data_IF_434448716914
#
_entry.id   IF_434448716914
#
_cell.length_a   1.000
_cell.length_b   1.000
_cell.length_c   1.000
_cell.angle_alpha   90.00
_cell.angle_beta   90.00
_cell.angle_gamma   90.00
#
_symmetry.space_group_name_H-M   'P 1'
#
loop_
_entity.id
_entity.type
_entity.pdbx_description
1 polymer ?
#
# COMPACT_ATOMS: atom_id res chain seq x y z
N UNK A 1 -15.98 -15.50 4.16
CA UNK A 1 -15.28 -15.44 5.38
C UNK A 1 -15.58 -13.35 5.58
N UNK A 2 -16.28 -13.41 6.75
CA UNK A 2 -17.25 -12.34 7.42
C UNK A 2 -17.05 -12.43 8.94
N UNK A 3 -17.55 -13.32 9.24
CA UNK A 3 -17.85 -13.47 11.08
C UNK A 3 -16.39 -13.61 11.56
N UNK A 4 -15.36 -14.39 10.92
CA UNK A 4 -14.26 -14.64 11.67
C UNK A 4 -13.74 -13.15 11.88
N UNK A 5 -13.73 -12.34 11.32
CA UNK A 5 -13.01 -10.99 11.65
C UNK A 5 -14.04 -9.99 12.28
N UNK A 6 -15.34 -10.04 12.39
CA UNK A 6 -16.16 -9.08 13.32
C UNK A 6 -16.24 -9.88 14.99
N UNK A 7 -15.77 -11.00 15.08
CA UNK A 7 -15.56 -11.36 16.10
C UNK A 7 -13.94 -11.00 16.64
N UNK A 8 -13.53 -10.55 16.09
CA UNK A 8 -11.75 -10.03 16.32
C UNK A 8 -12.31 -8.45 16.64
N UNK A 9 -13.38 -7.41 15.67
CA UNK A 9 -13.03 -6.05 16.27
C UNK A 9 -13.63 -5.98 17.42
N UNK A 10 -14.96 -6.80 17.59
CA UNK A 10 -15.76 -6.19 19.14
C UNK A 10 -14.79 -7.40 20.14
N UNK A 11 -14.40 -7.75 20.10
CA UNK A 11 -13.56 -8.47 21.02
C UNK A 11 -12.38 -7.69 21.29
N UNK A 12 -11.91 -7.40 20.11
CA UNK A 12 -10.26 -6.26 20.47
C UNK A 12 -10.91 -5.16 21.04
N UNK A 13 -11.84 -4.45 21.10
CA UNK A 13 -12.53 -3.19 21.65
C UNK A 13 -12.58 -3.24 23.50
N UNK A 14 -13.14 -4.95 23.14
CA UNK A 14 -13.88 -5.39 24.97
C UNK A 14 -12.09 -5.93 25.38
N UNK A 15 -11.78 -6.18 25.09
CA UNK A 15 -10.11 -6.58 25.75
C UNK A 15 -9.41 -4.93 25.87
N UNK A 16 -8.99 -4.27 24.86
CA UNK A 16 -8.83 -2.98 25.32
C UNK A 16 -9.72 -1.89 26.19
N UNK A 17 -10.63 -2.14 26.57
CA UNK A 17 -11.30 -1.56 27.58
C UNK A 17 -11.27 -1.96 28.56
N UNK A 18 -11.02 -3.62 29.15
CA UNK A 18 -10.83 -4.41 30.07
C UNK A 18 -9.72 -4.25 30.40
N UNK A 19 -8.02 -3.75 29.58
CA UNK A 19 -7.14 -3.30 30.04
C UNK A 19 -6.73 -2.24 30.66
N UNK A 20 -8.04 -1.32 30.07
CA UNK A 20 -7.85 -0.05 30.40
C UNK A 20 -8.07 0.53 31.71
N UNK A 21 -9.96 -0.41 32.08
CA UNK A 21 -10.04 -0.15 33.57
C UNK A 21 -9.43 -0.56 34.40
N UNK A 22 -8.49 -1.57 34.31
CA UNK A 22 -7.98 -2.47 35.39
C UNK A 22 -6.39 -2.23 35.37
N UNK A 23 -6.16 -1.42 34.47
CA UNK A 23 -4.40 -0.88 34.50
C UNK A 23 -4.61 0.94 34.68
N UNK A 24 -5.86 1.65 34.17
CA UNK A 24 -5.41 3.18 34.41
C UNK A 24 -5.46 3.70 36.01
N UNK A 25 -5.36 2.79 37.40
CA UNK A 25 -5.44 3.01 38.43
C UNK A 25 -3.79 3.14 38.78
N UNK A 26 -3.54 2.06 38.22
CA UNK A 26 -1.77 1.44 38.09
C UNK A 26 -0.85 1.70 37.38
N UNK A 27 -1.35 2.38 36.07
CA UNK A 27 -0.23 3.27 35.23
C UNK A 27 -0.18 4.46 36.16
N UNK A 28 1.09 4.83 36.26
CA UNK A 28 1.66 6.20 36.40
C UNK A 28 1.70 6.96 35.25
N UNK A 29 1.95 6.29 33.87
CA UNK A 29 1.69 6.63 32.59
C UNK A 29 0.67 6.69 31.22
N UNK A 30 0.36 7.51 30.58
CA UNK A 30 -0.52 7.54 29.51
C UNK A 30 -0.29 6.15 28.80
N UNK A 31 1.23 6.17 28.08
CA UNK A 31 2.13 5.58 27.81
C UNK A 31 1.83 4.03 28.01
N UNK A 32 1.37 3.06 29.14
CA UNK A 32 1.22 2.15 29.39
C UNK A 32 -0.15 1.50 28.63
N UNK A 33 -0.96 2.60 28.93
CA UNK A 33 -2.47 2.06 27.91
C UNK A 33 -2.79 2.98 26.94
N UNK A 34 -1.61 3.41 25.76
CA UNK A 34 -1.86 3.68 25.26
C UNK A 34 -2.00 2.63 23.95
N UNK A 35 -0.87 1.64 23.80
CA UNK A 35 -1.24 0.25 22.91
C UNK A 35 -3.04 -0.03 22.97
N UNK A 36 -3.86 -0.13 24.21
CA UNK A 36 -4.79 -0.43 24.41
C UNK A 36 -5.72 0.49 23.60
N UNK A 37 -5.57 1.99 23.87
CA UNK A 37 -6.15 2.71 22.98
C UNK A 37 -5.96 2.77 21.72
N UNK A 38 -4.82 2.47 21.31
CA UNK A 38 -4.52 2.14 19.84
C UNK A 38 -5.49 0.69 19.35
N UNK A 39 -5.51 -0.28 19.83
CA UNK A 39 -6.20 -1.27 19.68
C UNK A 39 -7.91 -1.00 19.90
N UNK A 40 -8.43 -0.13 21.11
CA UNK A 40 -9.52 -0.34 20.88
C UNK A 40 -10.12 0.64 19.87
N UNK A 41 -9.44 1.97 18.91
CA UNK A 41 -9.52 2.20 17.70
C UNK A 41 -9.46 1.71 16.51
N UNK A 42 -8.50 0.73 16.33
CA UNK A 42 -8.46 -0.29 15.67
C UNK A 42 -9.45 -0.76 15.27
N UNK A 43 -10.06 -1.68 17.07
CA UNK A 43 -11.52 -2.74 16.83
C UNK A 43 -12.52 -1.80 16.16
N UNK A 44 -12.75 -0.59 16.67
CA UNK A 44 -13.69 0.34 16.00
C UNK A 44 -13.74 0.55 14.62
N UNK A 45 -12.76 0.99 14.02
CA UNK A 45 -12.09 1.04 12.92
C UNK A 45 -12.39 0.17 11.80
N UNK A 46 -12.11 -1.45 12.42
CA UNK A 46 -12.86 -2.94 12.02
C UNK A 46 -14.29 -2.97 11.38
N UNK A 47 -14.86 -2.26 12.66
CA UNK A 47 -16.27 -2.35 12.55
C UNK A 47 -16.86 -1.29 11.21
N UNK A 48 -16.34 -0.49 11.98
CA UNK A 48 -16.74 0.51 10.82
C UNK A 48 -16.41 0.05 9.32
N UNK A 49 -15.28 0.34 8.77
CA UNK A 49 -14.78 -0.28 7.60
C UNK A 49 -15.71 -1.61 7.10
N UNK A 50 -16.38 -2.95 7.91
CA UNK A 50 -16.84 -3.62 7.16
C UNK A 50 -18.41 -3.15 6.90
N UNK A 51 -18.89 -2.45 7.98
CA UNK A 51 -20.20 -2.01 7.18
C UNK A 51 -20.19 -1.28 6.12
N UNK A 52 -19.27 -0.26 5.63
CA UNK A 52 -18.80 0.75 4.40
C UNK A 52 -18.77 -0.87 3.77
N UNK A 53 -18.09 -1.76 3.12
CA UNK A 53 -17.31 -2.66 2.46
C UNK A 53 -19.22 -3.36 2.20
N UNK A 54 -19.84 -3.51 2.79
CA UNK A 54 -21.20 -3.76 2.72
C UNK A 54 -22.19 -3.41 1.90
N UNK A 55 -22.37 -1.79 2.33
CA UNK A 55 -23.11 -1.07 1.52
C UNK A 55 -22.55 -0.56 -0.18
N UNK A 56 -21.80 -1.56 -0.70
CA UNK A 56 -21.64 -1.42 -1.52
C UNK A 56 -21.76 -3.07 -2.82
N UNK A 57 -22.31 -3.79 -1.42
CA UNK A 57 -22.88 -4.96 -2.65
C UNK A 57 -24.30 -5.22 -3.25
N UNK A 58 -24.33 -6.11 -4.21
CA UNK A 58 -26.02 -5.94 -4.68
C UNK A 58 -26.56 -6.05 -4.18
N UNK A 59 -28.58 -6.03 -4.38
CA UNK A 59 -29.31 -6.20 -3.74
C UNK A 59 -29.77 -8.00 -3.12
N UNK A 60 -29.06 -8.80 -4.21
CA UNK A 60 -29.15 -9.93 -3.98
C UNK A 60 -28.18 -10.62 -2.62
N UNK A 61 -27.57 -9.94 -2.23
CA UNK A 61 -26.28 -9.96 -0.75
C UNK A 61 -27.31 -9.76 0.28
N UNK A 62 -28.51 -8.92 0.38
CA UNK A 62 -29.18 -8.17 1.17
C UNK A 62 -30.54 -9.00 1.83
N UNK A 63 -30.14 -10.00 1.68
CA UNK A 63 -31.29 -11.23 2.31
C UNK A 63 -30.76 -11.33 3.85
N UNK A 64 -29.89 -10.88 4.73
CA UNK A 64 -29.58 -11.14 5.75
C UNK A 64 -30.16 -9.83 6.82
N UNK A 65 -31.08 -9.48 6.85
CA UNK A 65 -31.74 -7.97 7.80
C UNK A 65 -31.33 -8.47 9.38
N UNK A 66 -30.85 -9.72 9.47
CA UNK A 66 -30.27 -10.18 11.02
C UNK A 66 -29.00 -9.71 10.70
N UNK A 67 -28.24 -9.58 10.67
CA UNK A 67 -26.82 -9.39 9.47
C UNK A 67 -26.43 -7.60 10.20
N UNK A 68 -27.49 -7.17 9.46
CA UNK A 68 -27.30 -5.56 9.63
C UNK A 68 -27.15 -5.00 11.13
N UNK A 69 -28.58 -5.46 11.67
CA UNK A 69 -28.64 -5.25 12.85
C UNK A 69 -27.61 -5.50 13.92
N UNK A 70 -27.26 -7.04 13.71
CA UNK A 70 -25.66 -7.02 14.57
C UNK A 70 -24.83 -5.85 14.54
N UNK A 71 -24.95 -5.38 13.22
CA UNK A 71 -23.48 -4.61 12.72
C UNK A 71 -23.45 -3.05 13.21
N UNK A 72 -24.90 -2.70 13.07
CA UNK A 72 -25.33 -1.25 13.82
C UNK A 72 -24.98 -1.62 15.56
N UNK A 73 -25.69 -2.59 15.97
CA UNK A 73 -25.28 -2.89 17.46
C UNK A 73 -24.07 -2.75 17.73
N UNK A 74 -23.44 -3.46 17.25
CA UNK A 74 -21.55 -3.39 17.36
C UNK A 74 -21.18 -2.59 17.23
N UNK A 75 -21.37 -1.30 16.26
CA UNK A 75 -20.68 -0.17 15.63
C UNK A 75 -21.59 0.84 16.91
N UNK A 76 -22.36 0.85 17.49
CA UNK A 76 -23.29 1.14 18.79
C UNK A 76 -22.32 1.43 19.78
N UNK A 77 -22.14 0.01 20.55
CA UNK A 77 -21.74 -0.48 21.72
C UNK A 77 -20.14 -0.08 21.29
N UNK A 78 -19.55 0.28 20.27
CA UNK A 78 -18.04 0.41 20.14
C UNK A 78 -18.06 1.60 20.35
N UNK A 79 -18.64 2.51 20.08
CA UNK A 79 -18.56 3.74 20.08
C UNK A 79 -18.85 4.33 21.51
N UNK A 80 -19.86 3.60 22.51
CA UNK A 80 -20.05 3.52 23.68
C UNK A 80 -18.93 3.60 24.47
N UNK A 81 -18.03 2.75 24.22
CA UNK A 81 -17.19 2.17 24.72
C UNK A 81 -15.85 2.93 24.64
N UNK A 82 -15.85 3.92 23.33
CA UNK A 82 -14.68 4.43 23.13
C UNK A 82 -15.24 5.94 23.53
N UNK A 83 -16.66 6.08 24.00
CA UNK A 83 -16.87 7.07 25.05
C UNK A 83 -16.23 7.40 26.29
N UNK A 84 -16.81 6.32 26.81
CA UNK A 84 -16.75 6.00 27.94
C UNK A 84 -15.07 5.75 28.37
N UNK A 85 -14.14 5.00 27.48
CA UNK A 85 -12.94 5.25 27.77
C UNK A 85 -12.17 6.75 27.95
N UNK A 86 -12.27 7.43 26.97
CA UNK A 86 -12.56 8.79 26.80
C UNK A 86 -12.41 9.66 27.88
N UNK A 87 -13.84 9.23 29.27
CA UNK A 87 -14.44 10.29 29.79
C UNK A 87 -12.82 9.59 31.00
N UNK A 88 -13.11 8.41 31.16
CA UNK A 88 -11.94 7.89 32.00
C UNK A 88 -10.33 7.92 31.78
N UNK A 89 -10.20 7.74 30.77
CA UNK A 89 -8.79 8.72 30.61
C UNK A 89 -8.59 10.38 31.06
N UNK A 90 -9.85 11.10 30.52
CA UNK A 90 -9.71 12.44 30.47
C UNK A 90 -9.97 12.76 32.24
N UNK A 91 -10.34 12.09 32.88
CA UNK A 91 -11.12 12.14 34.36
C UNK A 91 -9.49 11.35 35.02
N UNK A 92 -8.65 10.50 34.62
CA UNK A 92 -7.65 10.34 35.29
C UNK A 92 -6.03 11.37 35.03
N UNK A 93 -6.36 12.17 33.62
CA UNK A 93 -5.05 12.05 33.12
C UNK A 93 -5.08 13.95 32.86
N UNK A 94 -6.41 14.21 32.77
CA UNK A 94 -6.70 15.75 33.07
C UNK A 94 -7.30 15.76 30.97
N UNK A 95 -8.46 16.76 31.08
CA UNK A 95 -9.41 16.70 29.99
C UNK A 95 -8.57 17.18 28.91
N UNK A 96 -9.45 16.72 28.14
CA UNK A 96 -8.57 16.61 26.42
C UNK A 96 -7.46 15.27 26.58
N UNK A 97 -7.16 14.92 27.39
CA UNK A 97 -5.72 13.55 27.19
C UNK A 97 -6.02 12.65 25.79
N UNK A 98 -7.35 12.36 26.09
CA UNK A 98 -7.84 11.09 25.45
C UNK A 98 -7.76 11.50 23.71
N UNK A 99 -8.61 12.46 23.92
CA UNK A 99 -8.68 13.69 22.16
C UNK A 99 -7.02 14.02 21.76
N UNK A 100 -6.00 13.96 22.19
CA UNK A 100 -4.63 14.69 21.94
C UNK A 100 -4.30 13.36 21.48
N UNK A 101 -4.32 12.08 22.06
CA UNK A 101 -4.01 10.71 21.86
C UNK A 101 -4.32 10.19 20.78
N UNK A 102 -5.93 10.69 20.17
CA UNK A 102 -6.68 10.16 19.02
C UNK A 102 -6.19 11.16 17.86
N UNK A 103 -5.67 12.77 17.87
CA UNK A 103 -5.40 13.69 17.18
C UNK A 103 -4.15 13.35 16.61
N UNK A 104 -3.40 13.03 17.76
CA UNK A 104 -2.03 12.37 17.04
C UNK A 104 -1.58 11.14 16.09
N UNK A 105 -2.72 10.17 16.84
CA UNK A 105 -2.47 8.87 15.96
C UNK A 105 -3.10 9.06 14.75
N UNK A 106 -4.08 10.21 14.07
CA UNK A 106 -4.84 10.35 13.31
C UNK A 106 -3.74 11.14 12.39
N UNK A 107 -3.20 11.79 12.76
CA UNK A 107 -1.78 12.69 11.97
C UNK A 107 -0.73 11.59 12.07
N UNK A 108 -0.63 10.77 12.63
CA UNK A 108 0.63 10.03 12.23
C UNK A 108 0.51 8.80 11.14
N UNK A 109 -0.91 8.46 11.37
CA UNK A 109 -1.59 7.40 9.67
C UNK A 109 -1.83 8.46 9.01
N UNK A 110 -1.72 9.52 8.51
CA UNK A 110 -2.10 10.77 7.63
C UNK A 110 -0.62 10.94 6.83
N UNK A 111 0.19 11.44 7.64
CA UNK A 111 1.42 11.07 7.32
C UNK A 111 2.46 9.89 6.97
N UNK A 112 2.11 8.71 7.46
CA UNK A 112 2.15 7.69 6.89
C UNK A 112 2.14 7.33 5.43
N UNK A 113 0.70 7.48 5.47
CA UNK A 113 -0.11 7.18 4.13
C UNK A 113 0.27 8.47 3.14
N UNK A 114 0.77 9.48 2.87
CA UNK A 114 0.87 10.83 2.52
C UNK A 114 2.74 10.03 2.05
N UNK A 115 3.73 9.58 2.76
CA UNK A 115 4.67 9.14 2.75
C UNK A 115 5.03 8.18 1.76
N UNK A 116 3.84 7.09 2.05
CA UNK A 116 3.62 5.86 1.14
C UNK A 116 2.84 6.15 -0.24
N UNK A 117 2.17 7.49 -0.57
CA UNK A 117 2.16 7.22 -1.69
C UNK A 117 3.16 8.10 -2.71
N UNK A 118 4.10 8.82 -1.91
CA UNK A 118 5.51 9.68 -2.42
C UNK A 118 6.43 8.71 -3.10
N UNK A 119 6.72 7.67 -2.08
CA UNK A 119 7.11 6.49 -2.31
C UNK A 119 7.01 5.61 -3.61
N UNK A 120 5.13 5.21 -3.76
CA UNK A 120 4.94 4.43 -4.94
C UNK A 120 5.10 5.66 -6.31
N UNK A 121 4.67 7.01 -5.81
CA UNK A 121 5.21 7.90 -6.91
C UNK A 121 6.41 7.81 -7.28
N UNK A 122 7.35 8.14 -6.68
CA UNK A 122 9.07 7.78 -6.85
C UNK A 122 9.34 6.51 -7.44
N UNK A 123 8.74 5.40 -6.74
CA UNK A 123 8.94 3.97 -7.42
C UNK A 123 8.49 3.87 -9.18
N UNK A 124 7.32 4.48 -9.06
CA UNK A 124 6.82 4.70 -10.71
C UNK A 124 7.61 5.28 -11.44
N UNK A 125 7.84 6.57 -11.32
CA UNK A 125 8.63 7.13 -12.12
C UNK A 125 10.09 6.70 -11.94
N UNK A 126 10.89 6.02 -10.96
CA UNK A 126 11.93 5.24 -11.57
C UNK A 126 11.81 4.29 -12.45
N UNK A 127 10.54 3.32 -12.12
CA UNK A 127 10.66 2.34 -13.63
C UNK A 127 10.62 3.01 -14.64
N UNK A 128 9.53 4.06 -14.71
CA UNK A 128 9.55 4.54 -16.20
C UNK A 128 10.93 5.25 -16.85
N UNK A 129 11.62 5.96 -15.76
CA UNK A 129 13.32 6.56 -16.45
C UNK A 129 13.90 5.00 -16.95
N UNK A 130 13.89 3.77 -16.04
CA UNK A 130 14.73 2.86 -16.33
C UNK A 130 14.27 1.86 -17.59
N UNK A 131 13.04 2.03 -18.29
CA UNK A 131 12.63 1.34 -19.03
C UNK A 131 12.55 2.38 -20.21
N UNK A 132 12.62 3.82 -19.78
CA UNK A 132 12.75 4.58 -21.16
C UNK A 132 14.70 4.44 -21.71
N UNK A 133 15.12 4.34 -20.81
CA UNK A 133 16.65 3.72 -20.58
C UNK A 133 17.09 2.92 -21.57
N UNK A 134 16.46 1.47 -21.11
CA UNK A 134 16.55 0.73 -21.91
C UNK A 134 15.87 0.27 -23.19
N UNK A 135 15.06 1.10 -23.16
CA UNK A 135 14.63 1.09 -24.81
C UNK A 135 15.51 1.83 -25.63
N UNK A 136 15.73 3.27 -25.19
CA UNK A 136 17.27 4.06 -25.93
C UNK A 136 17.88 2.87 -26.34
N UNK A 137 18.83 2.44 -25.32
CA UNK A 137 19.92 1.37 -25.52
C UNK A 137 19.59 0.60 -26.12
N UNK A 138 18.72 -0.24 -26.33
CA UNK A 138 18.16 -1.48 -27.45
C UNK A 138 18.05 -0.45 -29.20
N UNK A 139 17.54 0.28 -29.12
CA UNK A 139 17.33 1.15 -30.21
C UNK A 139 18.84 1.82 -30.75
N UNK A 140 19.71 2.32 -30.19
CA UNK A 140 20.95 2.19 -30.05
C UNK A 140 22.13 1.00 -31.30
N UNK A 141 22.08 -0.03 -30.25
CA UNK A 141 21.76 -1.47 -31.02
C UNK A 141 21.66 -1.73 -31.73
N UNK A 142 20.27 -1.70 -32.13
CA UNK A 142 20.00 -2.44 -33.67
C UNK A 142 20.02 -1.13 -34.19
N UNK A 143 20.05 0.11 -34.62
CA UNK A 143 20.68 1.29 -35.07
C UNK A 143 22.56 0.78 -35.84
N UNK A 144 23.36 0.41 -34.39
CA UNK A 144 24.42 0.29 -35.10
C UNK A 144 24.75 -0.98 -35.48
N UNK A 145 24.18 -2.07 -35.03
CA UNK A 145 23.79 -3.66 -35.50
C UNK A 145 23.46 -3.48 -37.08
N UNK A 146 22.61 -3.06 -37.50
CA UNK A 146 22.49 -3.23 -38.95
C UNK A 146 23.48 -1.98 -39.87
N UNK A 147 24.15 -1.22 -39.19
CA UNK A 147 24.74 -0.53 -39.78
C UNK A 147 26.07 -1.25 -40.75
N UNK A 148 26.95 -1.75 -39.47
CA UNK A 148 27.30 -3.11 -38.98
C UNK A 148 27.71 -4.14 -40.26
N UNK A 149 26.35 -4.34 -40.19
CA UNK A 149 25.48 -5.51 -41.34
C UNK A 149 25.83 -4.58 -42.72
N UNK A 150 25.03 -3.87 -42.75
CA UNK A 150 24.80 -3.28 -44.30
C UNK A 150 26.00 -3.14 -45.10
N UNK A 151 27.15 -2.26 -43.88
CA UNK A 151 28.62 -2.04 -44.49
C UNK A 151 29.70 -3.31 -44.74
N UNK A 152 29.42 -4.19 -43.79
CA UNK A 152 29.93 -5.50 -44.15
C UNK A 152 29.43 -6.53 -45.43
N UNK A 153 27.96 -6.19 -45.92
CA UNK A 153 27.73 -7.01 -47.44
C UNK A 153 28.18 -6.03 -47.95
N UNK A 154 28.06 -4.46 -47.83
CA UNK A 154 28.46 -3.38 -49.31
C UNK A 154 30.23 -3.80 -49.70
N UNK A 155 31.11 -3.88 -48.32
CA UNK A 155 32.34 -4.38 -48.42
C UNK A 155 32.48 -5.80 -48.98
N UNK A 156 31.42 -6.92 -49.10
CA UNK A 156 31.61 -8.19 -49.20
C UNK A 156 31.43 -7.96 -50.75
N UNK A 157 30.49 -7.29 -51.34
CA UNK A 157 29.82 -7.26 -52.62
C UNK A 157 31.06 -6.67 -53.47
N UNK A 158 31.95 -5.66 -53.42
CA UNK A 158 32.90 -4.70 -53.57
C UNK A 158 34.53 -5.77 -53.74
N UNK A 159 34.62 -6.62 -52.62
CA UNK A 159 35.26 -7.82 -53.09
C UNK A 159 35.24 -8.49 -54.15
N UNK A 160 33.69 -8.98 -53.97
CA UNK A 160 33.13 -9.86 -55.28
C UNK A 160 33.56 -9.49 -56.83
N UNK A 161 33.46 -8.27 -57.10
CA UNK A 161 33.83 -7.51 -57.87
C UNK A 161 34.61 -7.09 -58.43
N UNK A 162 36.04 -7.07 -57.62
CA UNK A 162 37.26 -6.53 -57.37
C UNK A 162 38.35 -7.82 -58.16
N UNK A 163 37.89 -8.77 -58.85
CA UNK A 163 38.61 -9.78 -59.64
C UNK A 163 38.28 -10.31 -60.75
N UNK A 164 38.35 -9.51 -61.79
CA UNK A 164 39.47 -10.03 -62.76
C UNK A 164 40.58 -8.79 -63.58
N UNK A 165 41.41 -9.31 -63.59
CA UNK A 165 42.43 -8.42 -64.29
C UNK A 165 44.34 -9.37 -64.18
N UNK A 166 44.55 -9.79 -63.27
CA UNK A 166 45.58 -10.37 -62.70
C UNK A 166 46.38 -11.95 -63.38
N UNK A 167 45.18 -12.18 -64.63
CA UNK A 167 45.73 -13.37 -64.82
C UNK A 167 45.80 -13.13 -66.31
N UNK A 168 45.85 -12.24 -67.06
CA UNK A 168 45.97 -12.10 -68.64
C UNK A 168 47.39 -11.72 -68.73
N UNK A 169 48.81 -10.91 -67.71
CA UNK A 169 49.21 -10.38 -68.03
C UNK A 169 50.43 -11.76 -67.73
N UNK A 170 50.22 -12.88 -67.50
CA UNK A 170 51.28 -14.02 -66.84
C UNK A 170 51.56 -15.35 -67.94
N UNK A 171 50.15 -15.34 -68.64
CA UNK A 171 50.81 -16.31 -69.41
C UNK A 171 50.73 -15.84 -71.87
N UNK A 172 50.96 -15.05 -71.14
CA UNK A 172 51.34 -14.17 -72.86
C UNK A 172 52.99 -13.80 -72.86
N UNK A 173 53.27 -15.10 -73.36
CA UNK A 173 55.18 -15.06 -73.74
C UNK A 173 55.63 -16.48 -74.50
#
# INVERSE_FOLDING_TARGET
MVLGDIVTGINLVRQSVDFIKSSINTAKDVNDIVGAIDDLLDGEQQINAKRSKKDGLSIKDQLGIKSIAHEVIDAKIAAEQRYEMSVLIDQRFGHGTFKSIVDLRAQRIQEAKEKAKEAAKARKQKQEEIIEMVAIGIGILLVVGLAITVFGALLLNAMERGSPSFREWYNGS
#
